data_IF_261108952130
#
_entry.id   IF_261108952130
#
_cell.length_a   1.000
_cell.length_b   1.000
_cell.length_c   1.000
_cell.angle_alpha   90.00
_cell.angle_beta   90.00
_cell.angle_gamma   90.00
#
_symmetry.space_group_name_H-M   'P 1'
#
loop_
_entity.id
_entity.type
_entity.pdbx_description
1 polymer ?
#
# COMPACT_ATOMS: atom_id res chain seq x y z
N UNK A 1 31.11 -24.76 36.84
CA UNK A 1 30.81 -23.41 35.32
C UNK A 1 31.74 -24.40 34.42
N UNK A 2 31.13 -23.89 33.18
CA UNK A 2 31.53 -24.49 31.70
C UNK A 2 31.93 -23.67 30.99
N UNK A 3 33.53 -22.79 30.79
CA UNK A 3 33.63 -21.98 29.76
C UNK A 3 33.83 -22.83 28.27
N UNK A 4 33.34 -22.02 27.40
CA UNK A 4 33.08 -22.38 26.33
C UNK A 4 34.24 -21.40 25.30
N UNK A 5 34.90 -22.51 24.44
CA UNK A 5 35.40 -21.16 23.71
C UNK A 5 34.56 -20.70 22.86
N UNK A 6 35.18 -19.78 22.24
CA UNK A 6 33.98 -18.76 21.41
C UNK A 6 34.42 -18.80 19.83
N UNK A 7 33.73 -19.51 18.63
CA UNK A 7 34.11 -19.73 17.58
C UNK A 7 34.83 -18.68 16.91
N UNK A 8 34.92 -17.83 16.83
CA UNK A 8 35.57 -16.37 15.87
C UNK A 8 36.91 -16.32 16.74
N UNK A 9 36.94 -15.64 18.28
CA UNK A 9 38.42 -15.60 18.94
C UNK A 9 38.90 -16.34 19.66
N UNK A 10 38.38 -17.36 19.96
CA UNK A 10 38.82 -18.70 20.51
C UNK A 10 39.12 -17.98 22.26
N UNK A 11 38.93 -17.19 22.64
CA UNK A 11 38.56 -16.80 23.61
C UNK A 11 38.01 -17.82 24.82
N UNK A 12 38.23 -18.04 26.14
CA UNK A 12 37.46 -18.79 26.90
C UNK A 12 36.38 -18.09 26.93
N UNK A 13 34.99 -18.04 27.12
CA UNK A 13 33.59 -17.27 28.20
C UNK A 13 33.05 -18.09 28.56
N UNK A 14 32.49 -17.67 29.27
CA UNK A 14 31.37 -18.25 30.26
C UNK A 14 30.20 -18.82 29.28
N UNK A 15 29.51 -19.91 29.75
CA UNK A 15 28.26 -19.97 28.66
C UNK A 15 27.32 -19.90 28.96
N UNK A 16 26.91 -18.86 29.69
CA UNK A 16 26.19 -18.08 30.23
C UNK A 16 26.00 -16.59 29.55
N UNK A 17 27.54 -16.17 29.05
CA UNK A 17 27.41 -15.06 28.56
C UNK A 17 26.52 -14.70 27.15
N UNK A 18 25.80 -13.69 27.33
CA UNK A 18 25.05 -13.32 25.74
C UNK A 18 25.64 -12.95 24.61
N UNK A 19 26.93 -12.39 24.77
CA UNK A 19 27.73 -12.34 23.72
C UNK A 19 29.23 -12.25 24.34
N UNK A 20 30.31 -12.80 23.49
CA UNK A 20 31.54 -12.50 23.62
C UNK A 20 32.41 -11.14 24.36
N UNK A 21 33.13 -10.86 25.75
CA UNK A 21 33.70 -9.83 25.84
C UNK A 21 34.19 -8.85 24.91
N UNK A 22 34.94 -10.68 24.41
CA UNK A 22 36.31 -9.89 23.20
C UNK A 22 35.99 -9.38 21.42
N UNK A 23 35.11 -10.46 21.21
CA UNK A 23 34.40 -9.81 19.55
C UNK A 23 33.25 -9.78 19.49
N UNK A 24 32.30 -9.35 20.49
CA UNK A 24 30.99 -9.25 20.49
C UNK A 24 30.47 -10.33 19.52
N UNK A 25 30.39 -11.25 19.27
CA UNK A 25 30.14 -12.63 18.82
C UNK A 25 28.90 -13.09 19.88
N UNK A 26 27.64 -13.21 19.14
CA UNK A 26 26.38 -13.66 19.77
C UNK A 26 26.58 -15.12 20.30
N UNK A 27 26.62 -15.99 21.56
CA UNK A 27 27.11 -17.16 22.33
C UNK A 27 25.40 -17.12 22.54
N UNK A 28 25.10 -16.55 23.35
CA UNK A 28 23.38 -16.97 23.94
C UNK A 28 22.45 -16.32 22.89
N UNK A 29 22.61 -17.57 21.30
CA UNK A 29 21.12 -17.49 20.72
C UNK A 29 20.27 -17.60 21.39
N UNK A 30 19.63 -16.43 21.83
CA UNK A 30 17.97 -16.40 22.96
C UNK A 30 16.88 -16.26 21.57
N UNK A 31 17.02 -17.94 21.43
CA UNK A 31 15.49 -17.65 20.19
C UNK A 31 14.87 -16.87 20.82
N UNK A 32 14.56 -15.76 21.25
CA UNK A 32 13.95 -14.57 20.68
C UNK A 32 14.10 -14.43 19.16
N UNK A 33 13.37 -15.51 18.12
CA UNK A 33 12.96 -15.01 17.31
C UNK A 33 12.15 -13.55 17.33
N UNK A 34 13.07 -12.65 17.19
CA UNK A 34 12.52 -11.38 16.86
C UNK A 34 12.27 -11.75 15.77
N UNK A 35 10.73 -12.29 15.57
CA UNK A 35 10.30 -11.82 14.18
C UNK A 35 10.45 -10.18 13.84
N UNK A 36 11.36 -10.03 13.08
CA UNK A 36 11.46 -8.74 12.21
C UNK A 36 10.40 -9.61 11.00
N UNK A 37 9.30 -8.84 12.07
CA UNK A 37 7.81 -9.23 10.81
C UNK A 37 8.38 -7.60 10.42
N UNK A 38 9.44 -7.99 9.18
CA UNK A 38 9.32 -7.08 8.45
C UNK A 38 7.93 -6.28 7.88
N UNK A 39 7.64 -4.92 8.38
CA UNK A 39 6.07 -4.41 8.30
C UNK A 39 6.48 -4.30 6.67
N UNK A 40 5.97 -5.44 5.85
CA UNK A 40 6.25 -5.15 4.42
C UNK A 40 4.63 -4.20 4.33
N UNK A 41 5.00 -2.79 4.66
CA UNK A 41 4.21 -1.70 3.74
C UNK A 41 4.75 -2.09 2.19
N UNK A 42 4.28 -2.95 1.67
CA UNK A 42 4.32 -3.17 0.24
C UNK A 42 3.39 -4.09 -0.08
N UNK A 43 2.97 -4.05 -1.39
CA UNK A 43 1.49 -4.38 -2.20
C UNK A 43 0.15 -3.74 -1.74
N UNK A 44 0.00 -4.29 -0.13
CA UNK A 44 -2.01 -3.83 -0.19
C UNK A 44 -2.42 -2.29 -0.68
N UNK A 45 -1.45 -0.85 -0.29
CA UNK A 45 -2.10 0.23 -0.52
C UNK A 45 -2.64 0.77 -1.94
N UNK A 46 -1.68 -0.24 -2.98
CA UNK A 46 -1.94 0.21 -4.65
C UNK A 46 -3.38 -0.81 -5.16
N UNK A 47 -3.48 -1.85 -4.56
CA UNK A 47 -4.62 -2.60 -5.34
C UNK A 47 -5.45 -1.95 -5.19
N UNK A 48 -5.84 -1.17 -3.67
CA UNK A 48 -7.32 -0.55 -3.13
C UNK A 48 -7.47 0.84 -4.22
N UNK A 49 -6.55 0.85 -4.30
CA UNK A 49 -6.99 2.46 -5.50
C UNK A 49 -7.28 2.27 -6.57
N UNK A 50 -6.80 0.58 -7.04
CA UNK A 50 -7.22 0.51 -8.80
C UNK A 50 -8.62 -0.16 -8.53
N UNK A 51 -9.13 -0.40 -7.36
CA UNK A 51 -10.57 -1.09 -7.59
C UNK A 51 -11.35 0.47 -7.06
N UNK A 52 -11.24 0.97 -6.11
CA UNK A 52 -12.09 2.57 -5.57
C UNK A 52 -12.03 3.33 -6.94
N UNK A 53 -11.13 3.57 -7.90
CA UNK A 53 -11.29 4.08 -9.38
C UNK A 53 -11.96 3.44 -10.15
N UNK A 54 -11.94 2.19 -10.26
CA UNK A 54 -13.12 1.32 -11.21
C UNK A 54 -14.41 1.23 -10.49
N UNK A 55 -14.73 1.25 -8.97
CA UNK A 55 -16.08 1.14 -8.58
C UNK A 55 -16.69 2.86 -8.66
N UNK A 56 -16.21 3.56 -8.82
CA UNK A 56 -16.62 5.20 -9.09
C UNK A 56 -17.00 5.14 -10.65
N UNK A 57 -16.27 4.53 -11.49
CA UNK A 57 -16.25 4.84 -12.52
C UNK A 57 -17.68 3.96 -12.84
N UNK A 58 -18.13 2.82 -12.60
CA UNK A 58 -19.07 2.16 -12.62
C UNK A 58 -20.38 2.56 -12.10
N UNK A 59 -20.33 3.58 -10.79
CA UNK A 59 -21.18 4.51 -10.26
C UNK A 59 -21.50 5.44 -11.32
N UNK A 60 -20.37 6.16 -11.98
CA UNK A 60 -21.02 7.15 -12.97
C UNK A 60 -21.60 6.52 -14.21
N UNK A 61 -21.02 5.26 -15.03
CA UNK A 61 -21.48 5.01 -15.93
C UNK A 61 -23.36 4.45 -16.12
N UNK A 62 -23.69 4.28 -14.73
CA UNK A 62 -24.98 3.89 -14.05
C UNK A 62 -25.74 4.55 -14.13
N UNK A 63 -24.81 6.23 -14.16
CA UNK A 63 -26.07 7.55 -14.05
C UNK A 63 -26.41 7.58 -15.52
N UNK A 64 -25.80 7.45 -16.22
CA UNK A 64 -26.06 7.47 -18.09
C UNK A 64 -27.50 6.73 -18.51
N UNK A 65 -27.55 5.50 -18.16
CA UNK A 65 -29.21 5.01 -18.20
C UNK A 65 -30.24 5.50 -17.44
N UNK A 66 -30.13 6.54 -16.45
CA UNK A 66 -30.88 7.06 -15.55
C UNK A 66 -31.52 8.49 -16.17
N UNK A 67 -30.67 9.07 -17.02
CA UNK A 67 -31.19 9.85 -17.89
C UNK A 67 -32.16 9.11 -18.99
N UNK A 68 -31.86 7.96 -19.81
CA UNK A 68 -32.68 7.73 -20.55
C UNK A 68 -34.27 7.35 -20.34
N UNK A 69 -34.50 7.30 -18.76
CA UNK A 69 -36.01 6.75 -17.51
C UNK A 69 -36.35 8.36 -17.76
N UNK A 70 -35.88 9.26 -17.45
CA UNK A 70 -36.58 10.39 -16.90
C UNK A 70 -36.71 11.74 -18.59
N UNK A 71 -36.78 11.50 -20.18
CA UNK A 71 -36.72 12.42 -20.72
C UNK A 71 -38.43 12.14 -20.65
N UNK A 72 -38.98 11.59 -20.13
CA UNK A 72 -40.98 11.85 -20.16
C UNK A 72 -41.04 12.70 -19.38
N UNK A 73 -40.47 13.80 -18.44
CA UNK A 73 -41.07 14.53 -17.48
C UNK A 73 -40.18 15.75 -17.47
N UNK A 74 -41.04 16.85 -18.42
CA UNK A 74 -40.54 18.39 -18.37
C UNK A 74 -39.52 18.77 -17.23
N UNK A 75 -38.45 18.14 -16.82
CA UNK A 75 -37.42 18.63 -15.62
C UNK A 75 -36.35 19.57 -16.69
N UNK A 76 -37.46 20.87 -16.69
CA UNK A 76 -36.14 21.96 -17.09
C UNK A 76 -35.97 22.72 -16.29
N UNK A 77 -34.82 22.13 -15.55
CA UNK A 77 -34.10 22.42 -14.44
C UNK A 77 -32.70 23.22 -14.81
N UNK A 78 -32.33 24.20 -14.39
CA UNK A 78 -30.69 24.15 -14.62
C UNK A 78 -29.72 23.62 -13.54
N UNK A 79 -29.87 22.92 -12.70
CA UNK A 79 -29.30 21.84 -12.04
C UNK A 79 -28.82 20.89 -12.81
N UNK A 80 -29.87 20.20 -13.83
CA UNK A 80 -29.05 19.08 -14.51
C UNK A 80 -28.15 19.58 -15.21
N UNK A 81 -28.02 20.36 -16.14
CA UNK A 81 -26.96 21.44 -17.02
C UNK A 81 -25.74 21.05 -16.33
N UNK A 82 -26.13 21.70 -15.05
CA UNK A 82 -24.70 21.81 -14.01
C UNK A 82 -24.35 20.26 -13.87
N UNK A 83 -24.98 19.29 -13.15
CA UNK A 83 -24.64 18.09 -12.88
C UNK A 83 -23.75 17.03 -14.19
N UNK A 84 -24.46 17.37 -15.11
CA UNK A 84 -24.40 16.78 -16.34
C UNK A 84 -22.75 17.69 -16.89
N UNK A 85 -22.54 18.83 -16.68
CA UNK A 85 -21.54 19.63 -17.16
C UNK A 85 -19.97 19.08 -15.53
N UNK A 86 -20.41 18.83 -14.39
CA UNK A 86 -19.57 18.32 -13.29
C UNK A 86 -19.43 16.85 -13.89
N UNK A 87 -20.15 16.02 -14.00
CA UNK A 87 -19.93 14.64 -14.53
C UNK A 87 -19.01 14.34 -15.58
N UNK A 88 -18.81 15.52 -16.55
CA UNK A 88 -17.87 15.37 -17.75
C UNK A 88 -16.52 15.46 -17.11
N UNK A 89 -16.42 16.56 -16.05
CA UNK A 89 -14.96 16.98 -15.96
C UNK A 89 -14.86 16.12 -14.71
N UNK A 90 -15.28 15.49 -13.67
CA UNK A 90 -15.03 14.07 -13.15
C UNK A 90 -14.00 13.07 -13.80
N UNK A 91 -14.59 12.62 -14.79
CA UNK A 91 -13.73 11.68 -15.77
C UNK A 91 -12.26 11.90 -15.87
N UNK A 92 -12.18 12.94 -16.76
CA UNK A 92 -11.04 13.31 -17.10
C UNK A 92 -9.65 13.67 -15.94
N UNK A 93 -10.32 14.28 -14.37
CA UNK A 93 -9.68 14.38 -13.26
C UNK A 93 -9.28 13.07 -12.86
N UNK A 94 -10.18 11.81 -13.17
CA UNK A 94 -9.79 10.75 -12.61
C UNK A 94 -8.90 9.51 -13.44
N UNK A 95 -9.07 10.10 -14.80
CA UNK A 95 -7.97 9.30 -15.97
C UNK A 95 -6.54 10.26 -15.56
N UNK A 96 -6.61 11.16 -15.60
CA UNK A 96 -5.05 11.84 -15.10
C UNK A 96 -4.60 11.51 -13.72
N UNK A 97 -5.15 11.17 -12.74
CA UNK A 97 -4.98 10.57 -11.41
C UNK A 97 -4.10 9.64 -11.43
N UNK A 98 -4.97 8.36 -12.74
CA UNK A 98 -4.60 7.04 -12.42
C UNK A 98 -2.56 6.87 -13.52
N UNK A 99 -2.98 7.77 -14.60
CA UNK A 99 -1.71 8.50 -15.19
C UNK A 99 -0.22 8.60 -14.04
N UNK A 100 -0.70 9.51 -13.08
CA UNK A 100 0.09 9.86 -12.37
C UNK A 100 0.62 8.96 -10.63
N UNK A 101 -0.10 7.79 -10.49
CA UNK A 101 -0.29 7.29 -10.14
C UNK A 101 0.83 6.09 -10.86
N UNK A 102 0.72 5.94 -11.84
CA UNK A 102 1.29 4.86 -13.45
C UNK A 102 3.01 5.37 -13.19
N UNK A 103 2.59 6.71 -12.86
CA UNK A 103 3.94 7.28 -13.47
C UNK A 103 4.90 7.07 -12.37
N UNK A 104 4.61 7.54 -10.77
CA UNK A 104 4.98 7.59 -9.60
C UNK A 104 5.51 5.98 -9.31
N UNK A 105 4.53 4.86 -9.75
CA UNK A 105 5.13 3.04 -9.52
C UNK A 105 6.04 3.06 -9.84
N UNK A 106 6.21 3.96 -11.44
CA UNK A 106 7.59 3.39 -12.47
C UNK A 106 8.80 3.94 -11.95
N UNK A 107 8.73 5.37 -10.97
CA UNK A 107 9.85 5.77 -10.82
C UNK A 107 10.30 5.38 -9.65
N UNK A 108 9.43 4.58 -8.84
CA UNK A 108 9.74 3.85 -7.58
C UNK A 108 10.32 2.76 -7.56
N UNK A 109 10.12 1.83 -8.94
CA UNK A 109 10.74 0.33 -9.16
C UNK A 109 11.98 0.36 -10.28
N UNK A 110 12.25 1.92 -10.36
CA UNK A 110 13.31 2.22 -11.82
C UNK A 110 14.67 2.07 -10.25
#
# INVERSE_FOLDING_TARGET
MALISCPECNAEISNQANACPKCAYPIKNSSAKVKVTEVQFTKKKLKIHRTIALTMFYLGLFSLPLMSILEGNGYGDSYFILLLSILWIILPISIIYLLILRILIWWNHA
#
